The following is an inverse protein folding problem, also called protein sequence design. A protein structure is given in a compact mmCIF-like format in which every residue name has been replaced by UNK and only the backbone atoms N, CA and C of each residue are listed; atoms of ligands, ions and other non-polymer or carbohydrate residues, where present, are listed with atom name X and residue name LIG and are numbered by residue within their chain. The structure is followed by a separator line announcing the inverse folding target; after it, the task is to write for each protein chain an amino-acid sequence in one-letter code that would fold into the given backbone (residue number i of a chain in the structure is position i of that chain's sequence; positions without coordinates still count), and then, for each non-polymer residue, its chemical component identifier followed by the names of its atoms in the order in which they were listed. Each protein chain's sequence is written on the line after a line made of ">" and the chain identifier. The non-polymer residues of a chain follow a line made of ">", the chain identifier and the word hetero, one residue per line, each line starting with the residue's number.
data_IF_169368936635
#
_entry.id   IF_169368936635
#
_cell.length_a   1.000
_cell.length_b   1.000
_cell.length_c   1.000
_cell.angle_alpha   90.00
_cell.angle_beta   90.00
_cell.angle_gamma   90.00
#
_symmetry.space_group_name_H-M   'P 1'
#
loop_
_entity.id
_entity.type
_entity.pdbx_description
1 polymer ?
#
# COMPACT_ATOMS: atom_id res chain seq x y z
N UNK A 1 23.88 10.64 -15.61
CA UNK A 1 23.35 9.96 -15.37
C UNK A 1 22.30 10.20 -13.68
N UNK A 2 21.45 10.75 -13.54
CA UNK A 2 21.15 12.03 -12.82
C UNK A 2 19.70 11.57 -12.58
N UNK A 3 19.24 11.15 -11.41
CA UNK A 3 17.65 10.95 -10.87
C UNK A 3 16.85 10.48 -11.74
N UNK A 4 16.99 8.87 -11.42
CA UNK A 4 15.49 8.08 -11.51
C UNK A 4 15.50 7.54 -10.09
N UNK A 5 15.29 8.26 -8.95
CA UNK A 5 15.18 7.42 -7.65
C UNK A 5 13.99 8.43 -6.91
N UNK A 6 13.63 9.74 -7.92
CA UNK A 6 12.45 10.86 -7.19
C UNK A 6 11.41 10.23 -8.09
N UNK A 7 11.16 9.05 -8.86
CA UNK A 7 9.91 8.66 -9.97
C UNK A 7 8.80 7.47 -8.79
N UNK A 8 10.00 6.67 -8.09
CA UNK A 8 10.07 5.72 -7.12
C UNK A 8 9.22 5.58 -5.81
N UNK A 9 9.42 6.72 -5.52
CA UNK A 9 9.37 7.03 -3.91
C UNK A 9 7.95 7.61 -3.68
N UNK A 10 7.04 8.11 -4.69
CA UNK A 10 5.98 8.70 -3.93
C UNK A 10 4.69 7.75 -4.44
N UNK A 11 4.58 6.61 -4.73
CA UNK A 11 4.19 5.71 -4.72
C UNK A 11 3.84 4.84 -3.14
N UNK A 12 5.16 4.70 -2.68
CA UNK A 12 5.21 3.70 -1.38
C UNK A 12 5.05 5.01 -0.21
N UNK A 13 5.02 6.00 -0.30
CA UNK A 13 4.60 7.23 0.85
C UNK A 13 2.89 7.19 0.97
N UNK A 14 2.41 7.02 -0.27
CA UNK A 14 1.15 7.35 -0.63
C UNK A 14 0.33 6.19 -0.06
N UNK A 15 1.00 4.82 -0.51
CA UNK A 15 0.24 3.81 0.59
C UNK A 15 0.92 3.73 1.99
N UNK A 16 1.96 4.03 2.68
CA UNK A 16 2.14 4.08 3.69
C UNK A 16 0.71 5.07 4.52
N UNK A 17 0.60 6.75 3.86
CA UNK A 17 -0.51 7.32 4.06
C UNK A 17 -2.14 6.18 4.31
N UNK A 18 -2.28 5.72 3.40
CA UNK A 18 -3.37 4.72 3.34
C UNK A 18 -3.42 3.93 4.48
N UNK A 19 -2.16 3.42 4.82
CA UNK A 19 -2.39 2.52 5.68
C UNK A 19 -2.27 2.93 7.64
N UNK A 20 -1.86 4.17 7.49
CA UNK A 20 -2.39 5.00 8.94
C UNK A 20 -3.57 5.52 8.78
N UNK A 21 -4.44 5.65 7.90
CA UNK A 21 -6.02 5.93 7.77
C UNK A 21 -6.65 4.88 8.47
N UNK A 22 -6.01 3.69 8.37
CA UNK A 22 -6.92 2.35 8.27
C UNK A 22 -7.76 1.82 8.16
N UNK A 23 -7.82 2.27 6.73
CA UNK A 23 -9.29 1.53 5.69
C UNK A 23 -9.32 -0.45 5.32
N UNK A 24 -10.58 -0.01 5.06
CA UNK A 24 -10.85 -1.93 4.50
C UNK A 24 -9.77 -2.26 4.43
N UNK A 25 -9.49 -3.74 4.29
CA UNK A 25 -8.07 -4.51 3.86
C UNK A 25 -7.83 -4.29 2.16
N UNK A 26 -9.42 -4.86 1.50
CA UNK A 26 -8.88 -4.34 0.46
C UNK A 26 -8.36 -3.11 -0.18
N UNK A 27 -8.57 -2.30 0.68
CA UNK A 27 -8.54 -0.78 -0.08
C UNK A 27 -7.04 -0.63 0.31
N UNK A 28 -6.28 -1.45 1.30
CA UNK A 28 -4.90 -1.65 1.92
C UNK A 28 -4.05 -2.45 0.78
N UNK A 29 -4.79 -3.32 0.53
CA UNK A 29 -4.30 -4.28 -0.51
C UNK A 29 -3.98 -3.85 -1.72
N UNK A 30 -4.99 -3.10 -2.40
CA UNK A 30 -4.91 -2.14 -4.07
C UNK A 30 -3.97 -0.53 -3.89
N UNK A 31 -3.93 -0.49 -2.66
CA UNK A 31 -2.74 0.43 -2.55
C UNK A 31 -1.74 0.34 -2.93
N UNK A 32 -0.76 -0.79 -1.94
CA UNK A 32 0.08 -1.53 -2.17
C UNK A 32 0.32 -1.67 -3.49
N UNK A 33 -0.72 -2.68 -4.11
CA UNK A 33 -0.46 -3.05 -5.45
C UNK A 33 0.48 -2.04 -6.47
N UNK A 34 -0.75 -1.20 -6.15
CA UNK A 34 -0.41 -0.12 -7.29
C UNK A 34 1.02 0.99 -6.89
N UNK A 35 1.32 0.56 -5.63
CA UNK A 35 3.21 1.46 -5.53
C UNK A 35 3.68 0.18 -5.76
N UNK A 36 3.63 -0.90 -5.89
CA UNK A 36 4.61 -2.05 -6.00
C UNK A 36 4.93 -2.00 -8.21
N UNK A 37 3.32 -1.56 -8.58
CA UNK A 37 3.57 -1.53 -9.95
C UNK A 37 4.47 -0.11 -10.50
N UNK A 38 4.31 1.07 -9.61
CA UNK A 38 5.22 1.47 -10.06
C UNK A 38 6.84 1.76 -10.10
N UNK A 39 7.40 0.09 -9.69
CA UNK A 39 8.18 -0.30 -9.83
C UNK A 39 9.19 -0.95 -10.88
N UNK A 40 9.67 -0.90 -11.79
CA UNK A 40 10.18 -0.95 -13.60
C UNK A 40 10.51 -2.48 -13.39
N UNK A 41 10.86 -2.72 -12.61
CA UNK A 41 11.12 -4.70 -12.46
C UNK A 41 10.10 -5.16 -12.02
N UNK A 42 8.81 -4.61 -11.41
CA UNK A 42 7.45 -5.54 -11.23
C UNK A 42 6.83 -5.36 -12.11
N UNK A 43 6.39 -6.53 -12.88
CA UNK A 43 5.18 -6.57 -13.94
C UNK A 43 3.60 -6.85 -13.26
N UNK A 44 3.76 -7.46 -12.10
CA UNK A 44 2.71 -7.88 -11.74
C UNK A 44 2.52 -8.10 -10.07
N UNK A 45 1.46 -7.80 -9.16
CA UNK A 45 1.34 -7.76 -7.58
C UNK A 45 0.15 -8.15 -7.53
N UNK A 46 -0.05 -9.20 -6.51
CA UNK A 46 -1.61 -9.24 -6.31
C UNK A 46 -1.11 -9.52 -4.41
N UNK A 47 -2.18 -9.15 -3.78
CA UNK A 47 -2.11 -9.52 -2.65
C UNK A 47 -3.63 -10.43 -2.36
N UNK A 48 -2.96 -11.81 -1.43
CA UNK A 48 -4.18 -12.35 -0.95
C UNK A 48 -4.46 -12.67 0.65
N UNK A 49 -5.19 -12.56 1.50
CA UNK A 49 -5.63 -12.64 2.39
C UNK A 49 -5.62 -14.40 2.36
N UNK A 50 -5.33 -14.72 3.99
CA UNK A 50 -5.81 -15.90 4.08
C UNK A 50 -7.00 -16.24 5.10
N UNK A 51 -8.12 -16.62 4.27
CA UNK A 51 -9.54 -17.07 5.08
C UNK A 51 -9.56 -18.21 5.97
N UNK A 52 -9.48 -18.35 7.06
CA UNK A 52 -9.95 -19.30 8.13
C UNK A 52 -10.50 -20.51 7.73
N UNK A 53 -12.51 -20.28 7.09
CA UNK A 53 -13.01 -20.53 6.73
C UNK A 53 -12.79 -21.94 5.72
N UNK A 54 -12.41 -21.23 4.65
CA UNK A 54 -11.95 -21.94 3.53
C UNK A 54 -10.49 -22.42 3.20
N UNK A 55 -9.53 -22.17 4.47
CA UNK A 55 -8.61 -22.79 4.14
C UNK A 55 -7.49 -22.24 3.43
N UNK A 56 -7.89 -20.77 2.62
CA UNK A 56 -7.21 -21.04 1.46
C UNK A 56 -6.55 -18.93 1.04
N UNK A 57 -6.28 -18.95 0.58
CA UNK A 57 -6.02 -17.15 0.04
C UNK A 57 -6.53 -16.71 -1.07
N UNK A 58 -7.14 -15.93 -0.59
CA UNK A 58 -8.04 -15.17 -1.50
C UNK A 58 -7.80 -14.01 -1.90
N UNK A 59 -7.82 -12.61 -2.88
CA UNK A 59 -8.04 -11.93 -3.01
C UNK A 59 -9.22 -11.26 -2.26
N UNK A 60 -8.99 -9.55 -1.64
CA UNK A 60 -10.16 -9.06 -1.64
C UNK A 60 -10.15 -7.39 -2.01
N UNK A 61 -9.43 -7.35 -2.98
CA UNK A 61 -9.27 -6.09 -3.90
C UNK A 61 -9.87 -6.54 -5.49
N UNK A 62 -10.37 -5.51 -5.47
CA UNK A 62 -10.63 -5.39 -7.19
C UNK A 62 -9.58 -5.58 -8.21
N UNK A 63 -8.21 -6.04 -7.90
CA UNK A 63 -7.50 -6.11 -8.93
C UNK A 63 -7.44 -7.20 -9.82
N UNK A 64 -6.24 -7.53 -10.56
CA UNK A 64 -6.45 -9.13 -11.72
C UNK A 64 -6.31 -10.18 -10.90
N UNK A 65 -7.59 -10.78 -10.92
CA UNK A 65 -7.53 -11.79 -10.30
C UNK A 65 -6.87 -13.32 -11.33
N UNK A 66 -6.58 -13.94 -10.12
CA UNK A 66 -5.14 -15.58 -10.83
C UNK A 66 -6.95 -15.78 -10.86
N UNK A 67 -6.97 -16.84 -11.87
CA UNK A 67 -7.15 -17.93 -12.48
C UNK A 67 -7.71 -19.04 -11.25
N UNK A 68 -9.27 -19.66 -11.05
CA UNK A 68 -9.18 -20.86 -10.15
C UNK A 68 -7.93 -21.86 -10.28
N UNK A 69 -7.53 -22.44 -9.09
CA UNK A 69 -7.21 -23.81 -8.83
C UNK A 69 -6.81 -24.83 -10.49
N UNK A 70 -6.17 -25.63 -9.92
CA UNK A 70 -6.19 -26.88 -10.69
C UNK A 70 -7.12 -28.45 -9.25
N UNK A 71 -7.91 -29.00 -9.70
CA UNK A 71 -8.99 -30.02 -8.91
C UNK A 71 -10.10 -29.15 -8.85
N UNK A 72 -10.80 -29.69 -7.69
CA UNK A 72 -12.07 -29.66 -6.91
C UNK A 72 -12.02 -28.31 -6.24
N UNK A 73 -12.81 -26.78 -6.27
CA UNK A 73 -12.59 -26.43 -5.58
C UNK A 73 -12.84 -26.41 -4.43
N UNK A 74 -14.06 -27.00 -3.64
CA UNK A 74 -14.48 -27.99 -2.85
C UNK A 74 -13.36 -28.42 -1.51
N UNK A 75 -12.08 -28.92 -2.00
CA UNK A 75 -11.23 -29.46 -1.49
C UNK A 75 -10.29 -28.73 -1.75
N UNK A 76 -10.42 -27.30 -2.11
CA UNK A 76 -9.26 -26.35 -1.97
C UNK A 76 -8.64 -26.11 -0.64
N UNK A 77 -7.17 -26.08 -0.13
CA UNK A 77 -6.30 -26.20 0.45
C UNK A 77 -5.13 -25.51 0.41
N UNK A 78 -4.92 -23.99 1.20
CA UNK A 78 -3.56 -23.54 1.24
C UNK A 78 -2.62 -23.85 2.55
N UNK A 79 -3.09 -24.83 3.77
CA UNK A 79 -2.38 -25.41 4.65
C UNK A 79 -0.76 -25.35 4.77
N UNK A 80 -0.61 -26.29 3.46
CA UNK A 80 0.65 -26.25 3.37
C UNK A 80 1.71 -25.14 2.83
N UNK A 81 1.10 -24.34 2.52
CA UNK A 81 1.39 -22.98 2.10
C UNK A 81 1.55 -21.94 3.29
N UNK A 82 0.61 -22.21 3.67
CA UNK A 82 0.20 -21.59 5.83
C UNK A 82 1.19 -22.18 6.10
N UNK A 83 1.38 -23.30 6.48
CA UNK A 83 2.61 -23.65 7.60
C UNK A 83 4.07 -23.46 6.89
N UNK A 84 4.31 -23.06 5.51
CA UNK A 84 5.33 -23.30 4.68
C UNK A 84 5.97 -21.90 5.24
N UNK A 85 4.74 -20.65 5.13
CA UNK A 85 4.93 -19.42 5.61
C UNK A 85 5.35 -19.23 7.61
N UNK A 86 5.01 -20.74 8.00
CA UNK A 86 5.81 -19.78 9.64
C UNK A 86 7.07 -20.53 9.66
N UNK A 87 7.91 -20.87 8.55
CA UNK A 87 9.15 -21.43 8.98
C UNK A 87 10.09 -20.15 8.33
N UNK A 88 9.59 -20.01 6.90
CA UNK A 88 10.27 -19.13 5.98
C UNK A 88 9.20 -17.89 5.68
N UNK A 89 9.76 -16.70 5.25
CA UNK A 89 9.22 -15.46 4.98
C UNK A 89 8.48 -15.35 3.55
N UNK A 90 9.45 -16.15 2.79
CA UNK A 90 9.26 -15.87 1.63
C UNK A 90 9.55 -17.06 0.73
N UNK A 91 9.22 -17.71 -0.44
CA UNK A 91 9.42 -18.18 -1.40
C UNK A 91 9.23 -18.09 -2.99
N UNK A 92 10.56 -18.45 -3.77
CA UNK A 92 10.20 -18.26 -5.10
C UNK A 92 8.96 -18.92 -5.53
N UNK A 93 8.30 -18.54 -7.29
CA UNK A 93 7.00 -18.96 -7.75
C UNK A 93 7.58 -20.65 -7.87
N UNK A 94 8.65 -20.83 -8.00
CA UNK A 94 9.27 -22.11 -8.41
C UNK A 94 9.06 -23.40 -7.36
N UNK A 95 9.22 -22.90 -5.81
CA UNK A 95 9.23 -23.48 -4.87
C UNK A 95 7.51 -23.40 -4.72
N UNK A 96 6.72 -22.35 -4.30
CA UNK A 96 5.44 -22.55 -4.40
C UNK A 96 4.75 -23.49 -5.25
N UNK A 97 5.16 -23.62 -6.72
CA UNK A 97 4.72 -24.40 -7.44
C UNK A 97 4.51 -25.79 -7.24
N UNK A 98 5.28 -25.83 -6.37
CA UNK A 98 5.75 -27.80 -6.15
C UNK A 98 5.07 -27.97 -5.16
N UNK A 99 4.35 -26.99 -3.73
CA UNK A 99 4.09 -27.32 -2.94
C UNK A 99 2.50 -27.88 -3.25
N UNK A 100 1.69 -28.95 -2.37
CA UNK A 100 0.52 -29.42 -2.78
C UNK A 100 -0.86 -28.37 -2.22
N UNK A 101 -0.67 -27.26 -2.79
CA UNK A 101 -1.93 -26.57 -2.06
C UNK A 101 -2.40 -25.32 -3.24
N UNK A 102 -3.40 -25.73 -2.93
CA UNK A 102 -4.42 -24.36 -4.07
C UNK A 102 -4.03 -23.36 -4.73
N UNK A 103 -3.13 -22.52 -4.14
CA UNK A 103 -2.74 -21.37 -5.00
C UNK A 103 -1.31 -21.67 -5.84
N UNK A 104 -0.70 -22.93 -5.60
CA UNK A 104 0.32 -23.53 -6.75
C UNK A 104 -0.54 -24.27 -7.67
N UNK A 105 -1.54 -24.38 -7.62
CA UNK A 105 -2.58 -24.52 -8.57
C UNK A 105 -3.08 -22.72 -9.97
N UNK A 106 -3.12 -22.27 -8.95
CA UNK A 106 -3.56 -21.16 -9.37
C UNK A 106 -2.29 -20.13 -10.19
N UNK A 107 -0.93 -20.27 -9.66
CA UNK A 107 0.47 -20.39 -10.29
C UNK A 107 0.40 -20.60 -11.54
N UNK A 108 0.05 -21.89 -11.43
CA UNK A 108 0.46 -23.29 -12.89
C UNK A 108 -0.20 -22.36 -13.79
N UNK A 109 -1.52 -22.28 -13.27
CA UNK A 109 -2.62 -21.98 -14.24
C UNK A 109 -2.58 -20.52 -15.60
N UNK A 110 -2.09 -19.36 -14.09
CA UNK A 110 -1.63 -18.11 -15.12
C UNK A 110 -0.21 -18.42 -15.40
N UNK A 111 0.51 -18.99 -15.73
CA UNK A 111 1.73 -19.65 -16.26
C UNK A 111 2.77 -18.28 -15.63
N UNK A 112 2.58 -18.15 -14.32
CA UNK A 112 3.93 -17.47 -13.31
C UNK A 112 4.88 -18.14 -13.13
N UNK A 113 5.97 -17.63 -13.81
CA UNK A 113 7.19 -18.35 -13.66
C UNK A 113 8.39 -17.61 -12.98
N UNK A 114 8.57 -16.46 -13.27
CA UNK A 114 9.34 -15.57 -12.20
C UNK A 114 9.16 -14.46 -11.12
N UNK A 115 9.08 -14.63 -10.07
CA UNK A 115 8.94 -14.12 -9.26
C UNK A 115 8.74 -14.64 -7.72
N UNK A 116 8.40 -14.05 -6.51
CA UNK A 116 8.19 -14.63 -5.35
C UNK A 116 7.24 -14.12 -4.40
N UNK A 117 6.26 -15.51 -3.70
CA UNK A 117 5.57 -15.24 -2.63
C UNK A 117 5.81 -14.33 -1.40
N UNK A 118 5.72 -13.74 -0.96
CA UNK A 118 6.34 -13.00 0.46
C UNK A 118 4.88 -12.81 1.44
N UNK A 119 5.37 -13.34 2.71
CA UNK A 119 4.65 -13.34 3.99
C UNK A 119 4.04 -12.19 4.40
N UNK A 120 3.51 -11.49 4.70
CA UNK A 120 3.23 -9.96 4.74
C UNK A 120 1.82 -9.90 4.99
N UNK A 121 2.00 -9.42 6.08
CA UNK A 121 0.43 -8.72 6.82
C UNK A 121 -0.05 -7.50 6.85
N UNK A 122 -0.90 -7.08 6.40
CA UNK A 122 -1.58 -5.69 5.96
C UNK A 122 -2.08 -5.28 7.38
N UNK A 123 -2.93 -6.10 8.29
CA UNK A 123 -3.76 -6.06 9.44
C UNK A 123 -3.27 -6.77 10.48
N UNK A 124 -2.80 -6.37 11.61
CA UNK A 124 -2.57 -6.97 12.98
C UNK A 124 -3.86 -8.37 12.51
N UNK A 125 -2.71 -9.73 13.59
CA UNK A 125 -3.39 -10.82 13.24
C UNK A 125 -4.44 -11.47 12.26
N UNK A 126 -3.98 -10.79 10.70
CA UNK A 126 -4.67 -11.20 9.47
C UNK A 126 -3.58 -11.74 8.66
N UNK A 127 -3.03 -12.74 8.70
CA UNK A 127 -2.04 -13.58 7.82
C UNK A 127 -2.38 -13.32 6.22
N UNK A 128 -0.89 -12.72 5.18
CA UNK A 128 -1.43 -12.21 3.82
C UNK A 128 -0.53 -12.95 3.15
N UNK A 129 -0.15 -12.93 1.99
CA UNK A 129 0.39 -13.09 0.77
C UNK A 129 0.68 -11.56 -0.43
N UNK A 130 1.92 -11.52 -0.10
CA UNK A 130 2.42 -10.74 -1.53
C UNK A 130 2.66 -11.82 -2.80
N UNK A 131 2.46 -11.62 -3.65
CA UNK A 131 2.89 -12.11 -5.19
C UNK A 131 3.67 -11.03 -5.48
N UNK A 132 4.62 -11.12 -6.34
CA UNK A 132 5.30 -10.33 -7.10
C UNK A 132 6.38 -11.29 -8.06
N UNK A 133 5.07 -10.80 -9.22
CA UNK A 133 5.84 -11.20 -10.84
C UNK A 133 6.86 -10.49 -11.46
N UNK A 134 8.08 -10.68 -11.52
CA UNK A 134 9.26 -9.84 -11.59
C UNK A 134 9.39 -10.03 -13.33
N UNK A 135 10.13 -9.15 -13.91
CA UNK A 135 11.47 -9.18 -15.09
C UNK A 135 11.48 -10.15 -15.37
N UNK A 136 11.85 -11.03 -16.37
CA UNK A 136 12.76 -12.17 -16.06
C UNK A 136 14.14 -11.89 -16.59
N UNK A 137 14.47 -11.00 -17.06
CA UNK A 137 16.03 -10.05 -16.86
C UNK A 137 16.39 -9.57 -15.67
N UNK A 138 15.38 -9.35 -14.31
CA UNK A 138 15.76 -8.96 -13.03
C UNK A 138 15.95 -10.17 -12.14
N UNK A 139 16.99 -9.81 -11.31
CA UNK A 139 17.17 -10.99 -10.05
C UNK A 139 16.07 -10.43 -8.80
N UNK A 140 15.93 -11.83 -8.49
CA UNK A 140 14.95 -12.20 -7.34
C UNK A 140 15.25 -11.21 -5.77
N UNK A 141 16.59 -11.41 -5.94
CA UNK A 141 17.31 -11.29 -4.19
C UNK A 141 17.02 -9.81 -3.78
N UNK A 142 16.52 -9.01 -3.94
CA UNK A 142 16.08 -8.07 -3.44
C UNK A 142 14.97 -8.07 -3.06
N UNK A 143 13.67 -8.94 -2.89
CA UNK A 143 12.11 -9.40 -2.80
C UNK A 143 11.85 -9.81 -1.47
N UNK A 144 13.22 -10.25 -0.72
CA UNK A 144 13.22 -10.51 0.42
C UNK A 144 13.72 -9.12 1.19
N UNK A 145 14.28 -8.24 0.86
CA UNK A 145 14.57 -7.28 1.49
C UNK A 145 13.31 -6.06 1.31
N UNK A 146 12.59 -6.14 0.16
CA UNK A 146 11.37 -5.13 0.23
C UNK A 146 10.55 -6.13 1.01
N UNK A 147 10.68 -7.62 1.68
CA UNK A 147 9.60 -7.66 2.29
C UNK A 147 9.77 -6.65 3.42
N UNK A 148 10.89 -7.04 4.63
CA UNK A 148 11.17 -6.52 5.40
C UNK A 148 10.85 -5.51 5.80
N UNK A 149 11.57 -4.24 4.52
CA UNK A 149 11.32 -2.71 4.40
C UNK A 149 9.42 -2.97 4.76
N UNK A 150 8.17 -3.45 3.81
CA UNK A 150 7.57 -3.17 3.76
C UNK A 150 7.22 -3.54 5.71
N UNK A 151 7.70 -4.99 5.97
CA UNK A 151 6.86 -5.56 7.37
C UNK A 151 7.06 -3.95 8.15
N UNK A 152 8.17 -3.67 8.57
CA UNK A 152 8.93 -2.66 9.24
C UNK A 152 7.77 -0.94 9.30
N UNK A 153 7.42 -1.23 7.65
CA UNK A 153 6.61 0.46 6.95
C UNK A 153 5.06 0.00 7.98
N UNK A 154 4.08 -1.17 7.87
CA UNK A 154 3.36 -1.54 8.18
C UNK A 154 3.30 -1.55 9.61
N UNK A 155 4.19 -1.63 10.30
CA UNK A 155 4.22 -1.91 11.78
C UNK A 155 4.73 -0.21 12.37
N UNK A 156 5.44 0.41 11.30
CA UNK A 156 5.61 1.99 11.81
C UNK A 156 4.12 2.55 11.73
N UNK A 157 3.39 2.31 10.40
CA UNK A 157 2.32 2.87 10.40
C UNK A 157 1.08 2.75 11.21
N UNK A 158 1.27 0.93 11.76
CA UNK A 158 0.48 0.50 12.75
C UNK A 158 0.82 1.68 14.65
N UNK A 159 1.98 1.27 14.96
CA UNK A 159 3.11 2.42 16.00
C UNK A 159 2.98 3.76 16.05
N UNK A 160 2.01 4.30 14.92
CA UNK A 160 2.68 6.00 14.68
C UNK A 160 1.48 5.89 15.15
N UNK A 161 0.88 6.77 16.47
CA UNK A 161 -0.22 7.07 16.79
C UNK A 161 -0.83 8.07 15.63
N UNK A 162 -2.52 7.75 15.12
CA UNK A 162 -2.99 8.88 14.09
C UNK A 162 -2.13 10.23 14.25
N UNK A 163 -1.64 10.84 13.62
CA UNK A 163 -1.00 12.36 13.87
C UNK A 163 -1.85 13.31 13.68
N UNK A 164 -3.33 13.11 13.45
CA UNK A 164 -4.23 14.02 13.06
C UNK A 164 -5.38 13.01 12.98
N UNK A 165 -6.09 12.63 13.96
CA UNK A 165 -7.32 11.16 13.27
C UNK A 165 -8.60 12.15 12.78
N UNK A 166 -8.35 13.33 13.55
CA UNK A 166 -9.35 14.67 13.02
C UNK A 166 -9.33 15.05 11.32
N UNK A 167 -7.91 15.13 11.12
CA UNK A 167 -7.88 15.14 9.50
C UNK A 167 -8.26 14.12 8.24
N UNK A 168 -7.77 12.72 8.89
CA UNK A 168 -8.42 11.72 7.84
C UNK A 168 -10.11 11.93 8.28
N UNK A 169 -10.74 12.03 9.24
CA UNK A 169 -12.01 11.82 9.58
C UNK A 169 -12.74 13.06 9.03
N UNK A 170 -12.06 14.17 8.78
CA UNK A 170 -13.11 15.37 8.36
C UNK A 170 -13.76 15.30 7.21
N UNK A 171 -15.03 15.86 6.69
CA UNK A 171 -15.57 15.80 5.40
C UNK A 171 -15.55 16.64 4.73
N UNK A 172 -14.52 17.64 5.04
CA UNK A 172 -14.77 19.30 4.28
C UNK A 172 -12.72 18.72 3.96
N UNK A 173 -12.77 19.39 2.41
CA UNK A 173 -10.83 19.58 2.03
C UNK A 173 -9.88 19.67 3.19
N UNK A 174 -8.96 19.32 3.48
CA UNK A 174 -8.42 19.74 4.68
C UNK A 174 -7.11 19.08 4.10
N UNK A 175 -5.92 19.97 5.04
CA UNK A 175 -4.33 20.13 4.71
C UNK A 175 -3.96 20.12 5.43
N UNK A 176 -2.54 19.42 6.51
CA UNK A 176 -1.47 19.73 7.19
C UNK A 176 -0.09 20.30 6.37
N UNK A 177 0.56 21.05 7.23
CA UNK A 177 1.53 22.11 6.62
C UNK A 177 2.36 21.68 8.04
N UNK A 178 3.79 22.20 7.76
CA UNK A 178 4.86 22.29 8.37
C UNK A 178 5.08 23.96 8.76
N UNK A 179 6.06 23.90 9.49
CA UNK A 179 6.21 25.67 10.62
C UNK A 179 6.61 26.59 8.82
N UNK A 180 7.30 26.03 7.99
CA UNK A 180 7.63 26.32 6.46
C UNK A 180 6.28 26.59 5.32
N UNK A 181 5.35 25.82 5.84
CA UNK A 181 4.29 26.32 4.95
C UNK A 181 3.94 24.92 3.88
N UNK A 182 4.93 24.18 3.87
CA UNK A 182 4.73 22.62 3.09
C UNK A 182 4.28 21.49 3.61
N UNK A 183 3.38 21.19 2.35
CA UNK A 183 2.20 20.23 2.85
C UNK A 183 2.89 19.28 3.30
N UNK A 184 2.59 18.64 4.81
CA UNK A 184 3.20 17.52 5.17
C UNK A 184 1.96 16.52 5.41
N UNK A 185 0.58 16.50 5.00
CA UNK A 185 -0.91 15.65 4.71
C UNK A 185 -1.91 16.35 4.40
N UNK A 186 -2.93 15.67 3.56
CA UNK A 186 -3.92 15.97 3.65
C UNK A 186 -4.97 14.60 3.19
N UNK A 187 -6.19 14.95 4.07
CA UNK A 187 -7.43 13.99 3.65
C UNK A 187 -8.29 13.90 2.22
N UNK A 188 -8.75 12.50 2.26
CA UNK A 188 -9.32 12.26 0.78
C UNK A 188 -10.15 13.17 0.25
N UNK A 189 -10.82 14.13 1.14
CA UNK A 189 -11.74 15.13 0.65
C UNK A 189 -10.94 15.77 -0.40
N UNK A 190 -9.80 16.14 0.00
CA UNK A 190 -9.20 17.43 -0.63
C UNK A 190 -8.42 16.35 -1.84
N UNK A 191 -8.12 15.39 -2.07
CA UNK A 191 -7.82 14.65 -2.80
C UNK A 191 -8.92 14.20 -4.08
N UNK A 192 -9.90 14.17 -3.78
CA UNK A 192 -11.27 14.05 -4.65
C UNK A 192 -11.44 15.61 -4.91
N UNK A 193 -11.23 16.98 -4.41
CA UNK A 193 -11.66 17.91 -5.27
C UNK A 193 -10.10 18.26 -5.97
N UNK A 194 -9.25 17.73 -6.06
CA UNK A 194 -8.16 17.89 -7.01
C UNK A 194 -7.80 17.10 -8.19
N UNK A 195 -9.21 16.02 -7.95
CA UNK A 195 -9.22 15.13 -9.02
C UNK A 195 -7.77 14.87 -9.83
N UNK A 196 -7.51 15.32 -11.17
CA UNK A 196 -5.99 14.82 -12.05
C UNK A 196 -4.96 15.81 -11.56
N UNK A 197 -5.42 16.82 -10.57
CA UNK A 197 -4.42 17.81 -10.26
C UNK A 197 -2.95 17.07 -9.48
N UNK A 198 -2.17 17.39 -9.94
CA UNK A 198 -0.60 17.24 -8.59
C UNK A 198 -0.90 18.03 -7.65
N UNK A 199 -0.90 16.85 -6.25
CA UNK A 199 -0.53 17.61 -4.91
C UNK A 199 0.37 19.25 -4.93
N UNK A 200 1.73 18.63 -5.80
CA UNK A 200 2.21 20.59 -5.82
C UNK A 200 1.70 21.48 -5.61
N UNK A 201 0.18 21.44 -7.10
CA UNK A 201 -0.52 22.37 -6.62
C UNK A 201 -0.96 23.08 -5.98
N UNK A 202 -1.21 22.06 -5.10
CA UNK A 202 -2.19 23.04 -4.15
C UNK A 202 -1.57 24.32 -3.05
N UNK A 203 -0.34 24.34 -3.22
CA UNK A 203 -0.17 25.86 -2.95
C UNK A 203 -0.99 27.30 -3.57
N UNK A 204 -1.11 26.45 -4.68
CA UNK A 204 -2.38 27.81 -5.54
C UNK A 204 -3.99 27.53 -4.99
N UNK A 205 -3.90 26.66 -4.61
CA UNK A 205 -4.96 26.81 -3.69
C UNK A 205 -5.61 27.23 -2.38
N UNK A 206 -4.43 27.73 -1.51
CA UNK A 206 -4.43 28.02 -0.77
C UNK A 206 -4.58 29.33 -0.77
N UNK A 207 -5.06 30.18 0.46
CA UNK A 207 -4.91 31.42 0.43
C UNK A 207 -3.30 32.31 0.05
N UNK A 208 -3.52 33.41 -0.48
CA UNK A 208 -2.21 34.12 -0.79
C UNK A 208 -1.65 34.35 0.18
N UNK A 209 -2.04 34.98 1.73
CA UNK A 209 -1.44 34.71 2.95
C UNK A 209 -1.69 33.59 3.35
N UNK A 210 -1.48 32.30 2.93
CA UNK A 210 -1.32 31.60 3.26
C UNK A 210 0.08 31.14 4.61
N UNK A 211 1.49 31.71 4.26
CA UNK A 211 2.72 32.15 4.72
C UNK A 211 2.30 32.80 5.71
N UNK A 212 1.93 34.08 5.85
CA UNK A 212 1.36 34.93 7.14
C UNK A 212 0.77 34.36 7.92
N UNK A 213 -0.42 33.46 7.67
CA UNK A 213 -1.72 32.82 8.48
C UNK A 213 -0.94 31.43 9.30
N UNK A 214 0.21 30.68 8.71
CA UNK A 214 0.80 29.73 9.23
C UNK A 214 1.99 29.84 10.70
N UNK A 215 2.45 31.24 10.51
CA UNK A 215 3.29 32.23 11.29
C UNK A 215 2.62 32.27 12.47
N UNK A 216 1.19 33.27 12.07
CA UNK A 216 0.28 33.67 13.26
C UNK A 216 -0.28 32.63 13.77
N UNK A 217 -0.91 31.30 13.38
CA UNK A 217 -1.02 30.55 14.12
C UNK A 217 -0.31 29.71 14.95
N UNK A 218 1.09 29.57 14.63
CA UNK A 218 2.02 29.22 15.32
C UNK A 218 3.09 29.67 16.52
N UNK A 219 2.68 31.62 16.13
CA UNK A 219 2.71 32.48 17.05
C UNK A 219 2.06 32.44 18.15
N UNK A 220 0.70 32.31 18.20
CA UNK A 220 -0.25 32.52 18.71
C UNK A 220 -1.05 31.27 19.54
N UNK A 221 -0.40 30.05 18.83
CA UNK A 221 -0.63 29.19 19.60
C UNK A 221 -2.33 28.57 19.53
N UNK A 222 -3.21 29.25 18.42
CA UNK A 222 -4.42 28.89 17.96
C UNK A 222 -4.70 28.75 16.90
N UNK A 223 -6.19 28.08 16.92
CA UNK A 223 -6.84 27.66 15.24
C UNK A 223 -7.43 29.63 14.89
N UNK A 224 -6.99 29.66 13.42
CA UNK A 224 -7.99 31.03 13.04
C UNK A 224 -8.71 30.12 12.23
N UNK A 225 -10.21 30.33 12.31
CA UNK A 225 -11.33 30.23 11.49
C UNK A 225 -11.90 31.26 10.72
N UNK A 226 -12.49 30.91 9.93
CA UNK A 226 -12.98 32.17 8.36
C UNK A 226 -11.80 33.00 8.14
N UNK A 227 -11.00 32.78 7.21
CA UNK A 227 -9.89 33.48 6.52
C UNK A 227 -10.68 33.69 5.44
N UNK A 228 -11.41 35.14 5.47
CA UNK A 228 -11.75 35.90 4.16
C UNK A 228 -10.65 36.31 3.18
N UNK A 229 -10.76 35.32 1.89
CA UNK A 229 -9.72 35.31 1.21
C UNK A 229 -9.79 36.51 0.07
N UNK A 230 -8.89 37.72 0.54
CA UNK A 230 -8.63 38.67 -0.18
C UNK A 230 -8.48 38.44 -1.68
N UNK A 231 -9.64 38.79 -2.24
CA UNK A 231 -9.69 38.24 -3.65
C UNK A 231 -8.24 39.35 -4.63
#
# INVERSE_FOLDING_TARGET
>A
MKNDAHLSAVPLQSWLRIQREAPPLGARAEALRQALLGCPQVRQAWYLAWQPASRTYAQEDDGPRLPPGMGDPLEASDEALFAAFGEQASLTFDALRRLPCWLAGRLRRAALHHGQALALQLQPGQPGVLLLQVDDAAGLEWLPWLRELLVQMVELASGLARSAPLLSADPQPALLLDAEARLLESNAALQGLLGERALTQVSELLPVNHLPLVRACLEQSRAVESVEGAS
#
